data_IF_002062023247
#
_entry.id   IF_002062023247
#
_cell.length_a   1.000
_cell.length_b   1.000
_cell.length_c   1.000
_cell.angle_alpha   90.00
_cell.angle_beta   90.00
_cell.angle_gamma   90.00
#
_symmetry.space_group_name_H-M   'P 1'
#
loop_
_entity.id
_entity.type
_entity.pdbx_description
1 polymer ?
#
# COMPACT_ATOMS: atom_id res chain seq x y z
N UNK A 1 17.86 6.39 -15.92
CA UNK A 1 17.47 5.34 -14.70
C UNK A 1 16.19 5.33 -14.02
N UNK A 2 15.39 4.11 -14.84
CA UNK A 2 13.79 4.02 -14.34
C UNK A 2 13.64 4.23 -13.11
N UNK A 3 12.30 4.50 -12.61
CA UNK A 3 11.69 4.55 -11.24
C UNK A 3 12.33 3.78 -10.26
N UNK A 4 13.03 3.73 -9.33
CA UNK A 4 13.26 2.11 -8.55
C UNK A 4 11.89 1.71 -8.25
N UNK A 5 12.67 0.24 -7.48
CA UNK A 5 11.06 -0.58 -7.46
C UNK A 5 10.48 0.15 -6.24
N UNK A 6 9.28 0.13 -6.26
CA UNK A 6 7.91 0.68 -5.41
C UNK A 6 7.26 -0.71 -5.17
N UNK A 7 6.58 -0.34 -4.11
CA UNK A 7 5.68 -1.16 -3.07
C UNK A 7 4.32 0.12 -3.03
N UNK A 8 3.25 -0.06 -3.41
CA UNK A 8 2.05 -0.25 -3.23
C UNK A 8 1.10 -0.62 -2.43
N UNK A 9 0.70 -0.11 -1.50
CA UNK A 9 -0.78 -0.74 -0.53
C UNK A 9 -1.93 -0.01 -0.35
N UNK A 10 -2.63 -0.84 -0.77
CA UNK A 10 -4.20 -0.27 -0.88
C UNK A 10 -5.13 -1.28 -0.19
N UNK A 11 -5.64 0.01 0.59
CA UNK A 11 -6.98 -0.46 1.46
C UNK A 11 -7.90 0.13 1.32
N UNK A 12 -8.38 0.66 0.42
CA UNK A 12 -9.62 1.57 0.19
C UNK A 12 -10.49 0.49 -0.48
N UNK A 13 -11.83 0.49 -0.18
CA UNK A 13 -12.81 -0.13 -0.82
C UNK A 13 -13.59 0.58 -1.86
N UNK A 14 -13.01 2.11 -2.60
CA UNK A 14 -14.19 2.39 -3.16
C UNK A 14 -14.26 2.43 -4.78
N UNK A 15 -15.21 2.32 -5.52
CA UNK A 15 -15.19 1.07 -6.51
C UNK A 15 -14.08 2.15 -7.58
N UNK A 16 -13.58 3.14 -7.19
CA UNK A 16 -13.01 3.80 -8.43
C UNK A 16 -11.15 3.00 -7.90
N UNK A 17 -11.12 3.41 -6.77
CA UNK A 17 -9.85 2.15 -6.01
C UNK A 17 -9.45 1.35 -7.27
N UNK A 18 -10.56 0.27 -7.28
CA UNK A 18 -10.54 -1.10 -7.79
C UNK A 18 -10.52 -0.82 -9.14
N UNK A 19 -11.03 -0.20 -9.84
CA UNK A 19 -10.53 0.31 -11.46
C UNK A 19 -9.25 0.64 -11.72
N UNK A 20 -8.49 1.53 -10.86
CA UNK A 20 -7.01 2.14 -10.81
C UNK A 20 -6.67 0.69 -11.11
N UNK A 21 -6.95 -0.08 -10.00
CA UNK A 21 -5.67 -0.90 -9.51
C UNK A 21 -5.85 -2.38 -10.71
N UNK A 22 -7.17 -2.72 -11.48
CA UNK A 22 -7.52 -2.97 -12.54
C UNK A 22 -6.36 -2.44 -13.66
N UNK A 23 -6.41 -0.83 -13.86
CA UNK A 23 -5.35 -0.88 -14.84
C UNK A 23 -3.78 -0.65 -14.57
N UNK A 24 -3.78 -0.27 -13.58
CA UNK A 24 -2.41 -0.67 -12.96
C UNK A 24 -1.46 -1.99 -13.65
N UNK A 25 -2.22 -2.91 -13.44
CA UNK A 25 -2.08 -4.29 -13.13
C UNK A 25 -2.48 -4.99 -14.72
N UNK A 26 -3.20 -4.38 -15.68
CA UNK A 26 -3.13 -4.57 -17.10
C UNK A 26 -2.03 -3.95 -17.61
N UNK A 27 -1.34 -2.54 -17.56
CA UNK A 27 -0.31 -1.66 -17.72
C UNK A 27 0.75 -2.35 -17.53
N UNK A 28 1.25 -2.89 -16.27
CA UNK A 28 2.73 -3.83 -15.72
C UNK A 28 1.68 -5.08 -15.05
N UNK A 29 2.02 -6.57 -16.33
CA UNK A 29 2.51 -6.98 -15.79
C UNK A 29 3.17 -8.06 -15.56
N UNK A 30 4.28 -7.19 -14.87
CA UNK A 30 5.19 -7.77 -14.19
C UNK A 30 5.84 -7.27 -12.73
N UNK A 31 4.17 -6.61 -12.13
CA UNK A 31 3.93 -5.89 -10.66
C UNK A 31 3.33 -7.60 -10.09
N UNK A 32 4.47 -7.62 -8.95
CA UNK A 32 3.85 -8.79 -7.66
C UNK A 32 2.49 -8.07 -7.12
N UNK A 33 1.40 -8.98 -7.57
CA UNK A 33 0.28 -8.69 -6.59
C UNK A 33 -0.30 -10.05 -5.92
N UNK A 34 -0.73 -9.18 -4.14
CA UNK A 34 -1.17 -10.07 -3.41
C UNK A 34 -2.28 -9.20 -2.82
N UNK A 35 -3.47 -10.11 -2.81
CA UNK A 35 -4.60 -10.16 -2.26
C UNK A 35 -4.43 -10.46 -0.52
N UNK A 36 -4.65 -9.40 0.16
CA UNK A 36 -4.46 -9.39 1.81
C UNK A 36 -5.70 -9.55 2.51
N UNK A 37 -6.86 -10.51 2.60
CA UNK A 37 -7.89 -10.33 3.19
C UNK A 37 -7.80 -10.50 4.33
N UNK A 38 -8.85 -9.37 4.95
CA UNK A 38 -8.99 -9.12 6.46
C UNK A 38 -7.54 -8.44 7.01
N UNK A 39 -6.55 -7.63 5.91
CA UNK A 39 -5.60 -7.04 6.03
C UNK A 39 -3.98 -7.83 6.36
N UNK A 40 -4.21 -9.67 6.16
CA UNK A 40 -3.32 -10.73 6.48
C UNK A 40 -2.42 -10.48 4.87
N UNK A 41 -0.95 -9.69 5.11
CA UNK A 41 0.13 -9.78 3.98
C UNK A 41 0.67 -10.97 4.01
N UNK A 42 1.16 -11.31 2.99
CA UNK A 42 2.09 -12.47 2.95
C UNK A 42 3.04 -12.13 3.00
N UNK A 43 4.27 -12.88 3.38
CA UNK A 43 5.72 -12.89 3.23
C UNK A 43 6.25 -12.31 1.66
N UNK A 44 7.09 -11.65 1.15
CA UNK A 44 7.68 -11.25 0.22
C UNK A 44 7.99 -12.37 -0.68
N UNK A 45 7.88 -12.77 -1.52
CA UNK A 45 9.01 -13.53 -2.42
C UNK A 45 9.67 -13.05 -2.97
N UNK A 46 10.57 -13.34 -3.49
CA UNK A 46 11.92 -13.06 -4.07
C UNK A 46 12.23 -13.05 -5.60
N UNK A 47 12.37 -12.11 -6.46
CA UNK A 47 12.13 -11.08 -6.26
C UNK A 47 10.54 -10.17 -5.93
N UNK A 48 10.51 -9.42 -4.61
CA UNK A 48 9.04 -8.91 -4.58
C UNK A 48 8.84 -7.18 -5.45
N UNK A 49 9.42 -6.70 -5.89
CA UNK A 49 9.40 -5.48 -6.43
C UNK A 49 9.26 -5.33 -7.91
N UNK A 50 8.69 -4.58 -8.52
CA UNK A 50 7.13 -3.78 -7.77
C UNK A 50 6.28 -5.01 -7.33
N UNK A 51 5.37 -4.50 -6.45
CA UNK A 51 4.14 -5.04 -5.54
C UNK A 51 3.11 -4.19 -5.51
N UNK A 52 1.96 -5.08 -5.57
CA UNK A 52 0.58 -4.03 -5.10
C UNK A 52 0.20 -5.33 -4.05
N UNK A 53 -0.27 -4.54 -3.06
CA UNK A 53 -0.54 -4.99 -2.15
C UNK A 53 -2.63 -4.84 -2.12
N UNK A 54 -3.42 -5.66 -1.69
CA UNK A 54 -4.76 -5.50 -1.96
C UNK A 54 -5.28 -5.79 -0.86
N UNK A 55 -6.02 -4.94 0.52
CA UNK A 55 -6.76 -5.08 1.33
C UNK A 55 -8.14 -5.71 0.61
N UNK A 56 -8.93 -6.72 1.18
CA UNK A 56 -9.89 -6.75 0.66
C UNK A 56 -10.98 -7.90 1.77
N UNK A 57 -12.15 -7.92 1.59
CA UNK A 57 -12.63 -9.31 1.70
C UNK A 57 -12.87 -9.42 3.14
N UNK A 58 -13.40 -8.19 4.21
CA UNK A 58 -12.74 -8.35 5.41
C UNK A 58 -14.39 -7.67 6.35
N UNK A 59 -15.75 -8.61 6.73
CA UNK A 59 -16.68 -8.13 7.94
C UNK A 59 -16.25 -8.24 8.96
N UNK A 60 -15.16 -7.57 9.16
CA UNK A 60 -14.10 -7.34 10.67
C UNK A 60 -14.22 -5.66 10.78
N UNK A 61 -13.66 -4.99 11.89
CA UNK A 61 -13.55 -3.69 12.55
C UNK A 61 -12.58 -3.16 11.61
N UNK A 62 -12.93 -2.18 10.28
CA UNK A 62 -11.66 -1.14 9.48
C UNK A 62 -10.88 -0.84 10.17
N UNK A 63 -10.43 -0.97 11.52
CA UNK A 63 -9.31 -0.08 12.19
C UNK A 63 -8.16 -1.10 12.40
N UNK A 64 -9.28 -2.40 12.99
CA UNK A 64 -8.44 -3.98 13.25
C UNK A 64 -7.77 -4.46 11.72
N UNK A 65 -8.35 -4.70 10.80
CA UNK A 65 -8.04 -4.71 9.62
C UNK A 65 -6.85 -3.54 9.10
N UNK A 66 -7.29 -2.40 9.17
CA UNK A 66 -5.93 -1.42 8.52
C UNK A 66 -4.60 -1.60 9.43
N UNK A 67 -4.18 -1.99 10.73
CA UNK A 67 -4.05 -2.54 12.09
C UNK A 67 -3.03 -3.27 11.58
N UNK A 68 -3.56 -4.70 10.96
CA UNK A 68 -3.04 -5.55 10.48
C UNK A 68 -2.61 -5.87 8.97
N UNK A 69 -2.94 -5.04 8.66
CA UNK A 69 -3.09 -4.46 7.12
C UNK A 69 -1.13 -3.49 7.35
N UNK A 70 -1.17 -2.91 7.83
CA UNK A 70 -0.06 -1.59 8.25
C UNK A 70 0.91 -2.76 8.65
N UNK A 71 1.00 -3.50 9.62
CA UNK A 71 1.61 -4.34 9.95
C UNK A 71 2.53 -5.57 9.02
N UNK A 72 1.57 -5.60 8.30
CA UNK A 72 2.19 -6.82 6.82
C UNK A 72 2.97 -5.58 6.19
N UNK A 73 2.55 -4.43 5.72
CA UNK A 73 3.51 -3.57 5.17
C UNK A 73 4.72 -3.66 5.37
N UNK A 74 4.99 -3.17 6.69
CA UNK A 74 6.01 -2.78 7.48
C UNK A 74 7.11 -4.03 7.62
N UNK A 75 6.55 -5.69 7.53
CA UNK A 75 7.26 -6.23 6.77
C UNK A 75 7.96 -6.42 5.87
N UNK A 76 6.86 -5.79 4.99
CA UNK A 76 7.68 -5.74 3.41
C UNK A 76 8.69 -4.72 3.42
N UNK A 77 8.51 -3.65 4.00
CA UNK A 77 9.58 -2.45 3.80
C UNK A 77 10.77 -2.67 4.32
N UNK A 78 10.72 -3.02 5.35
CA UNK A 78 12.33 -3.97 6.17
C UNK A 78 12.69 -4.84 4.79
N UNK A 79 11.96 -5.62 4.90
CA UNK A 79 12.67 -6.79 3.86
C UNK A 79 13.03 -6.66 2.41
N UNK A 80 12.16 -5.69 1.84
CA UNK A 80 12.80 -5.04 0.40
C UNK A 80 13.15 -3.88 0.18
N UNK A 81 13.28 -2.71 0.84
CA UNK A 81 13.53 -1.69 1.45
C UNK A 81 13.05 -0.64 -0.26
N UNK A 82 11.91 -0.69 -0.22
CA UNK A 82 11.52 -0.14 -1.63
C UNK A 82 11.97 1.48 -1.85
N UNK A 83 12.09 1.47 -3.12
CA UNK A 83 12.45 3.15 -3.06
C UNK A 83 11.19 4.61 -2.93
N UNK A 84 9.86 3.51 -3.18
CA UNK A 84 8.66 4.43 -3.24
C UNK A 84 7.67 3.53 -2.69
N UNK A 85 6.95 4.13 -1.95
CA UNK A 85 5.85 3.90 -1.13
C UNK A 85 4.52 4.64 -1.81
N UNK A 86 3.82 3.78 -2.02
CA UNK A 86 2.31 4.43 -2.04
C UNK A 86 1.35 3.85 -1.59
N UNK A 87 0.81 4.77 -0.47
CA UNK A 87 -0.46 4.19 0.07
C UNK A 87 -1.67 4.80 0.11
N UNK A 88 -2.88 3.91 0.01
CA UNK A 88 -3.83 4.26 -0.38
C UNK A 88 -5.44 3.60 0.13
N UNK A 89 -6.37 4.49 1.03
CA UNK A 89 -7.07 4.28 1.99
C UNK A 89 -6.73 5.68 3.45
N UNK A 90 -7.21 6.05 3.67
CA UNK A 90 -7.36 6.64 4.94
C UNK A 90 -6.74 5.88 6.73
N UNK A 91 -7.58 4.86 6.72
CA UNK A 91 -7.31 3.56 7.39
C UNK A 91 -5.93 3.43 7.61
N UNK A 92 -5.31 2.75 6.11
CA UNK A 92 -4.15 2.19 6.15
C UNK A 92 -3.65 3.40 6.23
N UNK A 93 -3.76 4.34 6.01
CA UNK A 93 -2.22 5.54 5.98
C UNK A 93 -2.25 5.72 7.48
N UNK A 94 -3.17 5.84 8.06
CA UNK A 94 -3.31 6.46 9.61
C UNK A 94 -2.58 4.95 10.53
N UNK A 95 -3.09 4.20 10.21
CA UNK A 95 -2.23 2.99 10.83
C UNK A 95 -0.83 2.78 10.27
N UNK A 96 -0.34 2.92 8.80
CA UNK A 96 0.86 2.40 9.15
C UNK A 96 1.92 3.68 9.40
N UNK A 97 1.15 4.79 9.30
CA UNK A 97 2.18 6.07 9.92
C UNK A 97 1.88 6.39 11.66
N UNK A 98 1.07 5.75 12.08
CA UNK A 98 1.46 5.59 13.58
C UNK A 98 2.44 4.64 13.53
N UNK A 99 2.39 3.49 12.91
CA UNK A 99 3.30 2.32 13.13
C UNK A 99 4.56 2.46 13.08
N UNK A 100 5.03 3.67 11.86
CA UNK A 100 6.06 4.44 11.34
C UNK A 100 6.63 5.15 12.92
N UNK A 101 5.76 5.43 13.70
CA UNK A 101 6.34 6.46 15.00
C UNK A 101 6.44 8.23 14.52
N UNK A 102 5.52 8.14 13.17
CA UNK A 102 5.26 9.77 12.72
C UNK A 102 4.57 10.73 13.32
N UNK A 103 5.16 11.72 13.76
CA UNK A 103 4.11 12.55 14.41
C UNK A 103 3.55 13.77 13.77
N UNK A 104 4.05 13.88 12.75
CA UNK A 104 3.82 14.79 11.45
C UNK A 104 4.65 14.69 10.08
N UNK A 105 3.61 14.48 9.05
CA UNK A 105 3.76 14.54 7.94
C UNK A 105 3.37 15.75 7.23
N UNK A 106 4.26 16.02 6.07
CA UNK A 106 4.05 16.86 5.30
C UNK A 106 3.44 16.69 3.85
N UNK A 107 2.24 16.88 3.59
CA UNK A 107 2.19 16.56 2.20
C UNK A 107 2.83 17.47 1.00
N UNK A 108 3.69 16.57 0.68
CA UNK A 108 4.42 17.48 -0.74
C UNK A 108 3.69 18.23 -1.64
N UNK A 109 3.66 19.78 -1.90
CA UNK A 109 3.22 20.12 -2.66
C UNK A 109 2.68 19.87 -4.18
N UNK A 110 3.36 19.35 -4.30
CA UNK A 110 3.72 18.09 -5.81
C UNK A 110 2.66 17.47 -6.07
N UNK A 111 1.20 16.94 -5.28
CA UNK A 111 0.50 16.06 -5.24
C UNK A 111 -1.02 16.10 -5.81
N UNK A 112 -1.39 16.02 -6.51
CA UNK A 112 -2.70 15.66 -7.00
C UNK A 112 -3.73 15.31 -5.83
N UNK A 113 -5.14 16.24 -5.78
CA UNK A 113 -5.99 15.99 -4.27
C UNK A 113 -6.00 14.37 -4.12
N UNK A 114 -6.51 13.55 -5.60
CA UNK A 114 -6.43 12.46 -5.44
C UNK A 114 -4.89 11.34 -5.01
N UNK A 115 -3.99 12.09 -4.96
CA UNK A 115 -2.47 11.28 -4.88
C UNK A 115 -1.51 11.83 -3.82
N UNK A 116 -2.23 12.37 -2.62
CA UNK A 116 -1.02 12.99 -1.38
C UNK A 116 0.31 12.40 -2.30
N UNK A 117 1.44 13.00 -1.97
CA UNK A 117 2.51 12.37 -1.94
C UNK A 117 2.98 13.00 -0.29
N UNK A 118 3.65 11.66 0.38
CA UNK A 118 4.16 12.67 1.99
C UNK A 118 5.97 12.05 1.60
N UNK A 119 6.46 12.71 2.64
CA UNK A 119 8.35 12.73 2.22
C UNK A 119 8.33 12.76 4.14
#
# INVERSE_FOLDING_TARGET
MGPGPALIAIGSRDPITAAQMVRLCADHPDIFVADCPAGAVPAPATPALPALLRCGGADADPAVVAGTFAGGILRWIEATSPRRLLVGGGDTALALFTALGARVWCRSASSRPEFPLWR
#
